data_IF_555697964732
#
_entry.id   IF_555697964732
#
_cell.length_a   1.000
_cell.length_b   1.000
_cell.length_c   1.000
_cell.angle_alpha   90.00
_cell.angle_beta   90.00
_cell.angle_gamma   90.00
#
_symmetry.space_group_name_H-M   'P 1'
#
loop_
_entity.id
_entity.type
_entity.pdbx_description
1 polymer ?
#
# COMPACT_ATOMS: atom_id res chain seq x y z
N UNK A 1 20.04 5.64 12.62
CA UNK A 1 18.69 4.99 11.98
C UNK A 1 19.02 3.94 11.11
N UNK A 2 18.60 2.60 10.96
CA UNK A 2 18.91 1.50 9.59
C UNK A 2 17.89 1.73 8.79
N UNK A 3 18.75 1.87 7.74
CA UNK A 3 17.49 2.35 6.19
C UNK A 3 16.87 0.50 5.91
N UNK A 4 18.15 -0.63 6.43
CA UNK A 4 17.05 -1.74 6.31
C UNK A 4 16.40 -2.18 7.29
N UNK A 5 16.13 -1.61 8.18
CA UNK A 5 15.17 -1.85 9.03
C UNK A 5 13.74 -1.42 8.59
N UNK A 6 14.08 -0.04 8.31
CA UNK A 6 13.05 0.63 7.81
C UNK A 6 12.26 -0.13 6.41
N UNK A 7 13.17 -0.57 5.19
CA UNK A 7 12.83 -1.58 4.31
C UNK A 7 12.45 -3.00 4.16
N UNK A 8 12.71 -3.60 5.55
CA UNK A 8 12.35 -4.52 5.72
C UNK A 8 10.80 -4.29 6.78
N UNK A 9 10.77 -3.67 7.83
CA UNK A 9 9.42 -3.20 8.11
C UNK A 9 8.12 -2.99 7.13
N UNK A 10 8.50 -2.43 5.93
CA UNK A 10 7.43 -1.80 5.15
C UNK A 10 7.17 -3.10 4.16
N UNK A 11 7.96 -3.63 3.74
CA UNK A 11 8.39 -4.92 2.87
C UNK A 11 7.80 -6.21 3.69
N UNK A 12 7.74 -6.00 4.76
CA UNK A 12 7.49 -7.49 5.68
C UNK A 12 7.76 -9.01 5.25
N UNK A 13 6.92 -10.07 5.14
CA UNK A 13 7.61 -11.10 4.54
C UNK A 13 7.12 -10.67 3.11
N UNK A 14 6.93 -9.91 2.03
CA UNK A 14 6.09 -9.79 1.10
C UNK A 14 7.30 -10.70 -0.11
N UNK A 15 8.76 -10.49 0.01
CA UNK A 15 9.57 -10.57 -0.64
C UNK A 15 10.43 -11.96 -0.63
N UNK A 16 11.76 -13.04 -1.35
CA UNK A 16 11.95 -13.71 -0.33
C UNK A 16 13.70 -12.68 0.05
N UNK A 17 13.89 -13.12 1.22
CA UNK A 17 15.59 -12.77 1.79
C UNK A 17 16.37 -12.75 0.96
N UNK A 18 16.83 -13.92 0.01
CA UNK A 18 18.02 -14.61 -0.87
C UNK A 18 17.20 -14.12 -2.36
N UNK A 19 18.27 -13.75 -3.24
CA UNK A 19 18.16 -13.72 -4.55
C UNK A 19 17.99 -14.94 -5.49
N UNK A 20 16.67 -15.63 -6.27
CA UNK A 20 17.31 -16.46 -6.61
C UNK A 20 18.16 -17.12 -7.67
N UNK A 21 18.34 -16.09 -8.13
CA UNK A 21 19.99 -16.32 -9.18
C UNK A 21 20.79 -15.40 -8.88
N UNK A 22 22.23 -15.27 -9.24
CA UNK A 22 23.20 -14.70 -8.58
C UNK A 22 22.95 -14.08 -7.01
N UNK A 23 23.18 -15.05 -6.23
CA UNK A 23 22.99 -14.52 -4.21
C UNK A 23 24.42 -14.40 -3.98
N UNK A 24 24.83 -13.75 -3.35
CA UNK A 24 25.75 -13.12 -2.50
C UNK A 24 26.11 -14.56 -1.64
N UNK A 25 25.21 -15.01 -1.13
CA UNK A 25 24.90 -15.77 0.02
C UNK A 25 25.37 -17.13 -0.63
N UNK A 26 25.86 -18.02 -0.88
CA UNK A 26 26.28 -19.31 -1.47
C UNK A 26 25.61 -20.44 -0.83
N UNK A 27 25.04 -20.04 0.85
CA UNK A 27 24.20 -21.43 1.03
C UNK A 27 22.74 -20.96 1.14
N UNK A 28 22.27 -20.22 0.71
CA UNK A 28 20.90 -19.82 0.77
C UNK A 28 19.74 -20.77 0.39
N UNK A 29 19.08 -20.34 1.75
CA UNK A 29 17.97 -21.56 1.67
C UNK A 29 17.25 -21.35 0.27
N UNK A 30 15.93 -22.86 0.31
CA UNK A 30 15.28 -22.84 -0.85
C UNK A 30 14.01 -21.67 -0.07
N UNK A 31 13.52 -20.53 -0.53
CA UNK A 31 12.80 -19.98 -0.51
C UNK A 31 11.47 -20.31 -1.69
N UNK A 32 10.42 -20.21 -1.02
CA UNK A 32 8.98 -20.27 -1.52
C UNK A 32 8.75 -18.75 -2.52
N UNK A 33 7.98 -18.79 -3.89
CA UNK A 33 7.82 -17.80 -4.24
C UNK A 33 6.83 -16.83 -3.82
N UNK A 34 7.73 -16.05 -3.56
CA UNK A 34 6.78 -14.78 -2.94
C UNK A 34 6.38 -13.65 -4.14
N UNK A 35 6.34 -11.88 -3.77
CA UNK A 35 5.90 -11.00 -4.61
C UNK A 35 6.69 -11.11 -4.80
N UNK A 36 6.46 -9.10 -5.72
CA UNK A 36 7.29 -8.07 -6.85
C UNK A 36 7.01 -7.43 -6.42
N UNK A 37 8.24 -6.44 -6.28
CA UNK A 37 7.89 -4.51 -6.34
C UNK A 37 8.96 -4.08 -7.21
N UNK A 38 8.30 -2.90 -7.87
CA UNK A 38 9.38 -2.27 -8.79
C UNK A 38 10.26 -1.16 -7.92
N UNK A 39 11.21 -0.99 -9.25
CA UNK A 39 12.52 0.36 -7.90
C UNK A 39 12.54 1.23 -9.66
N UNK A 40 13.01 2.07 -9.19
CA UNK A 40 13.48 3.41 -10.64
C UNK A 40 14.30 4.18 -9.83
N UNK A 41 15.18 4.42 -10.60
CA UNK A 41 16.63 5.22 -10.53
C UNK A 41 15.80 6.63 -10.31
N UNK A 42 14.97 7.15 -10.99
CA UNK A 42 15.11 8.44 -10.94
C UNK A 42 13.26 8.85 -11.34
N UNK A 43 13.05 10.17 -11.57
CA UNK A 43 11.42 10.60 -11.55
C UNK A 43 11.58 10.27 -13.59
N UNK A 44 12.45 10.42 -14.42
CA UNK A 44 12.23 10.24 -15.97
C UNK A 44 12.59 8.55 -16.16
N UNK A 45 13.12 7.87 -15.58
CA UNK A 45 12.79 6.25 -15.45
C UNK A 45 11.49 5.96 -14.77
N UNK A 46 11.52 6.30 -13.78
CA UNK A 46 9.78 6.16 -13.31
C UNK A 46 8.33 6.46 -14.54
N UNK A 47 8.86 7.94 -15.26
CA UNK A 47 7.93 8.36 -15.84
C UNK A 47 7.81 7.47 -17.48
N UNK A 48 9.12 6.95 -17.37
CA UNK A 48 9.32 6.30 -19.25
C UNK A 48 8.90 4.43 -18.76
N UNK A 49 8.63 3.95 -17.12
CA UNK A 49 8.75 2.79 -16.96
C UNK A 49 10.19 1.79 -17.38
N UNK A 50 11.23 2.95 -17.06
CA UNK A 50 12.18 1.75 -17.26
C UNK A 50 12.97 1.69 -16.20
N UNK A 51 12.17 0.55 -15.29
CA UNK A 51 12.63 0.24 -13.90
C UNK A 51 13.32 -0.98 -13.39
N UNK A 52 13.43 -1.84 -12.21
CA UNK A 52 13.97 -2.93 -11.85
C UNK A 52 12.58 -3.66 -10.80
N UNK A 53 12.24 -5.13 -11.86
CA UNK A 53 11.59 -5.69 -11.00
C UNK A 53 12.25 -6.28 -10.24
N UNK A 54 11.69 -6.69 -8.84
CA UNK A 54 12.81 -6.67 -7.47
C UNK A 54 11.57 -8.03 -6.45
N UNK A 55 12.32 -8.82 -6.66
CA UNK A 55 12.09 -10.61 -5.95
C UNK A 55 12.11 -10.33 -4.49
N UNK A 56 13.44 -9.64 -4.24
CA UNK A 56 14.06 -10.46 -2.48
C UNK A 56 14.29 -9.12 -2.17
N UNK A 57 14.63 -8.74 -0.77
CA UNK A 57 15.29 -8.09 0.15
C UNK A 57 16.76 -7.70 -0.52
N UNK A 58 17.63 -8.89 -0.75
CA UNK A 58 18.94 -8.83 -1.03
C UNK A 58 19.12 -8.27 -1.95
N UNK A 59 18.59 -7.82 -3.54
CA UNK A 59 18.30 -7.05 -4.47
C UNK A 59 17.74 -5.45 -3.88
N UNK A 60 17.06 -4.95 -3.10
CA UNK A 60 16.66 -3.49 -2.20
C UNK A 60 18.01 -3.45 -1.64
N UNK A 61 18.92 -4.68 -1.01
CA UNK A 61 20.12 -3.47 -0.30
C UNK A 61 21.20 -3.66 -1.19
N UNK A 62 21.01 -4.20 -1.97
CA UNK A 62 22.06 -4.07 -3.58
C UNK A 62 21.94 -2.74 -4.12
N UNK A 63 20.70 -2.50 -4.43
CA UNK A 63 19.96 -0.96 -4.94
C UNK A 63 19.79 0.16 -3.87
N UNK A 64 19.84 0.29 -2.27
CA UNK A 64 19.02 0.84 -1.63
C UNK A 64 19.88 2.50 -2.18
N UNK A 65 20.72 2.76 -2.59
CA UNK A 65 21.58 3.72 -2.91
C UNK A 65 21.43 4.55 -4.12
N UNK A 66 20.79 3.45 -5.03
CA UNK A 66 20.28 3.90 -6.46
C UNK A 66 18.89 4.35 -6.49
N UNK A 67 18.21 3.42 -5.55
CA UNK A 67 16.49 3.78 -6.71
C UNK A 67 15.54 5.51 -5.49
N UNK A 68 15.01 5.97 -6.19
CA UNK A 68 14.81 6.85 -5.63
C UNK A 68 13.02 6.92 -5.40
N UNK A 69 12.90 5.66 -6.57
CA UNK A 69 11.36 5.68 -6.59
C UNK A 69 10.83 4.06 -6.28
N UNK A 70 9.78 4.05 -5.75
CA UNK A 70 9.28 2.04 -5.03
C UNK A 70 8.41 2.19 -5.23
N UNK A 71 7.84 0.54 -5.46
CA UNK A 71 6.11 -0.03 -4.78
C UNK A 71 6.66 -0.92 -3.21
N UNK A 72 5.97 0.10 -2.72
CA UNK A 72 5.79 -0.35 -1.16
C UNK A 72 4.86 -1.47 -1.14
N UNK A 73 4.03 -1.88 -1.66
CA UNK A 73 3.01 -2.64 -1.61
C UNK A 73 3.53 -3.39 -2.47
N UNK A 74 3.19 -5.39 -2.43
CA UNK A 74 3.51 -6.57 -2.88
C UNK A 74 2.52 -6.45 -4.34
N UNK A 75 3.39 -7.22 -5.54
CA UNK A 75 2.22 -7.33 -6.46
C UNK A 75 2.61 -9.23 -6.47
N UNK A 76 1.76 -9.45 -6.87
CA UNK A 76 1.42 -11.02 -7.13
C UNK A 76 3.08 -11.47 -8.44
N UNK A 77 3.20 -10.97 -9.16
CA UNK A 77 4.09 -10.72 -10.25
C UNK A 77 4.64 -9.76 -11.09
N UNK A 78 5.77 -9.71 -11.01
CA UNK A 78 6.59 -8.48 -11.96
C UNK A 78 6.91 -8.61 -13.16
N UNK A 79 7.13 -8.26 -14.31
CA UNK A 79 7.47 -8.19 -15.69
C UNK A 79 7.83 -7.46 -16.62
N UNK A 80 8.32 -7.32 -17.57
CA UNK A 80 9.05 -6.98 -18.80
C UNK A 80 8.13 -6.47 -20.15
N UNK A 81 8.20 -5.34 -20.96
CA UNK A 81 7.48 -5.42 -22.21
C UNK A 81 8.41 -6.57 -22.81
N UNK A 82 7.96 -7.37 -23.93
CA UNK A 82 8.68 -8.07 -24.90
C UNK A 82 9.69 -7.20 -25.62
N UNK A 83 8.98 -6.35 -26.26
CA UNK A 83 9.12 -5.45 -27.36
C UNK A 83 10.50 -4.03 -26.62
N UNK A 84 11.41 -3.91 -26.88
CA UNK A 84 12.34 -2.67 -26.80
C UNK A 84 11.75 -1.15 -27.28
N UNK A 85 12.40 -0.56 -26.23
CA UNK A 85 12.50 -0.95 -24.63
C UNK A 85 11.58 -1.51 -24.09
N UNK A 86 12.50 -2.19 -22.75
CA UNK A 86 11.78 -3.09 -21.80
C UNK A 86 11.14 -2.25 -20.62
N UNK A 87 10.27 -2.00 -20.48
CA UNK A 87 9.58 -1.60 -19.25
C UNK A 87 8.67 -2.10 -18.59
N UNK A 88 9.14 -1.99 -17.47
CA UNK A 88 7.64 -3.14 -16.19
C UNK A 88 6.36 -2.80 -16.22
N UNK A 89 6.15 -4.24 -16.37
CA UNK A 89 4.85 -4.53 -15.86
C UNK A 89 4.58 -5.05 -14.66
N UNK A 90 3.22 -4.99 -14.35
CA UNK A 90 2.36 -5.87 -13.40
C UNK A 90 2.42 -4.52 -11.82
N UNK A 91 2.30 -3.64 -12.02
CA UNK A 91 2.23 -2.75 -10.97
C UNK A 91 0.58 -2.19 -10.84
N UNK A 92 -0.49 -3.09 -11.36
CA UNK A 92 -1.48 -2.91 -11.41
C UNK A 92 -2.55 -3.34 -10.51
N UNK A 93 -3.62 -2.32 -9.67
CA UNK A 93 -4.13 -2.79 -8.25
C UNK A 93 -4.63 -4.40 -8.67
N UNK A 94 -4.96 -4.78 -9.98
CA UNK A 94 -5.79 -6.29 -9.86
C UNK A 94 -4.46 -7.43 -9.37
N UNK A 95 -3.03 -6.92 -9.39
CA UNK A 95 -1.82 -8.24 -9.31
C UNK A 95 -1.58 -7.31 -7.93
N UNK A 96 -1.98 -6.71 -6.83
CA UNK A 96 -1.65 -6.57 -5.56
C UNK A 96 -2.20 -7.81 -4.79
N UNK A 97 -0.66 -8.78 -4.62
CA UNK A 97 -0.77 -9.61 -3.22
C UNK A 97 -1.18 -9.09 -2.01
N UNK A 98 -0.53 -8.36 -1.63
CA UNK A 98 0.08 -8.07 -0.08
C UNK A 98 -0.57 -6.01 -0.40
N UNK A 99 -1.28 -5.88 0.43
CA UNK A 99 -0.62 -3.97 1.38
C UNK A 99 -0.43 -3.91 2.19
N UNK A 100 0.80 -3.47 2.68
CA UNK A 100 1.74 -3.17 3.98
C UNK A 100 1.75 -1.92 4.60
N UNK A 101 1.34 -1.12 3.26
CA UNK A 101 1.13 0.78 3.77
C UNK A 101 0.41 1.08 3.16
N UNK A 102 -0.42 2.06 3.70
CA UNK A 102 -0.98 3.40 2.98
C UNK A 102 0.15 4.07 3.19
N UNK A 103 0.46 5.28 2.18
CA UNK A 103 1.60 6.53 1.91
C UNK A 103 0.43 7.74 1.24
N UNK A 104 0.99 8.82 1.66
CA UNK A 104 -0.07 10.04 1.22
C UNK A 104 1.35 11.38 0.97
N UNK A 105 0.68 11.78 -0.50
CA UNK A 105 1.87 12.37 -1.07
C UNK A 105 1.73 14.02 -1.26
N UNK A 106 2.47 14.82 -0.64
CA UNK A 106 2.15 16.31 -0.06
C UNK A 106 2.82 16.89 -0.85
N UNK A 107 2.22 17.54 -2.12
CA UNK A 107 2.97 18.03 -3.12
C UNK A 107 3.07 20.04 -3.10
N UNK A 108 3.71 20.40 -2.57
CA UNK A 108 3.75 21.79 -2.52
C UNK A 108 3.98 22.91 -3.85
N UNK A 109 2.88 22.73 -4.43
CA UNK A 109 2.78 23.54 -6.22
C UNK A 109 3.00 25.22 -6.01
N UNK A 110 2.89 26.01 -5.17
CA UNK A 110 3.34 27.20 -5.02
C UNK A 110 4.63 27.77 -4.08
N UNK A 111 5.15 28.81 -4.28
CA UNK A 111 6.04 29.12 -3.02
C UNK A 111 5.52 29.75 -2.03
N UNK A 112 4.16 30.05 -1.84
CA UNK A 112 3.51 30.79 -0.82
C UNK A 112 3.12 29.19 0.32
N UNK A 113 2.44 28.08 -0.31
CA UNK A 113 2.20 26.91 0.98
C UNK A 113 4.38 26.68 0.81
N UNK A 114 4.22 26.81 2.34
CA UNK A 114 5.56 26.19 3.31
C UNK A 114 4.64 25.10 4.11
N UNK A 115 4.87 23.96 3.92
CA UNK A 115 4.56 22.90 4.94
C UNK A 115 5.56 22.38 5.37
N UNK A 116 5.82 22.02 6.69
CA UNK A 116 7.11 21.32 7.19
C UNK A 116 6.71 20.13 7.73
N UNK A 117 7.61 19.08 8.09
CA UNK A 117 6.92 17.71 8.19
C UNK A 117 6.56 17.20 9.88
N UNK A 118 6.45 18.78 10.67
CA UNK A 118 5.99 19.11 11.86
C UNK A 118 3.74 19.48 12.03
N UNK A 119 3.93 19.78 10.87
CA UNK A 119 2.85 20.04 10.10
C UNK A 119 1.82 18.55 10.01
N UNK A 120 2.32 17.65 9.16
CA UNK A 120 2.16 16.95 9.05
C UNK A 120 1.75 15.69 10.44
N UNK A 121 2.73 16.20 11.38
CA UNK A 121 2.52 15.42 12.50
C UNK A 121 1.39 15.54 13.46
N UNK A 122 0.85 17.58 13.52
CA UNK A 122 0.51 17.99 14.67
C UNK A 122 -1.17 17.23 13.54
N UNK A 123 -1.35 17.46 12.19
CA UNK A 123 -2.54 16.76 11.89
C UNK A 123 -2.69 15.14 12.07
N UNK A 124 -1.84 14.71 12.08
CA UNK A 124 -2.08 13.11 12.35
C UNK A 124 -2.40 12.97 14.26
N UNK A 125 -2.13 14.47 14.75
CA UNK A 125 -2.75 13.80 15.98
C UNK A 125 -4.36 13.91 16.06
N UNK A 126 -4.78 14.91 15.62
CA UNK A 126 -6.71 14.86 15.30
C UNK A 126 -6.75 13.86 14.47
N UNK A 127 -6.16 13.28 13.49
CA UNK A 127 -6.31 11.84 13.17
C UNK A 127 -6.48 10.43 13.88
N UNK A 128 -5.37 10.53 14.79
CA UNK A 128 -5.42 9.42 15.85
C UNK A 128 -4.46 8.78 15.63
N UNK A 129 -3.85 9.13 14.25
CA UNK A 129 -2.74 7.87 13.73
C UNK A 129 -1.69 8.48 13.39
N UNK A 130 -0.45 8.81 14.17
CA UNK A 130 0.35 8.89 13.70
C UNK A 130 1.66 8.28 12.62
N UNK A 131 2.19 8.92 11.69
CA UNK A 131 2.82 8.04 10.51
C UNK A 131 3.75 7.13 10.99
N UNK A 132 4.61 6.31 10.23
CA UNK A 132 5.63 5.57 10.77
C UNK A 132 6.82 6.02 10.04
N UNK A 133 6.62 6.71 9.24
CA UNK A 133 7.76 7.41 8.48
C UNK A 133 7.29 8.82 7.58
N UNK A 134 8.19 9.66 7.88
CA UNK A 134 8.20 10.70 6.60
C UNK A 134 9.05 10.70 5.85
N UNK A 135 8.81 11.53 4.49
CA UNK A 135 9.73 11.23 3.80
C UNK A 135 10.05 12.94 3.04
N UNK A 136 11.54 13.59 2.81
CA UNK A 136 11.35 15.36 2.10
C UNK A 136 11.62 14.02 0.52
N UNK A 137 10.42 15.20 -0.18
CA UNK A 137 10.41 14.66 -1.40
C UNK A 137 10.95 16.15 -2.16
N UNK A 138 11.62 16.30 -3.52
CA UNK A 138 11.89 17.41 -4.69
C UNK A 138 10.94 18.63 -4.17
N UNK A 139 9.69 18.66 -3.76
CA UNK A 139 8.21 19.23 -3.83
C UNK A 139 7.54 19.13 -2.66
N UNK A 140 7.79 18.59 -1.53
CA UNK A 140 7.38 18.48 -0.15
C UNK A 140 7.84 16.95 0.57
N UNK A 141 6.65 16.58 0.91
CA UNK A 141 6.70 15.26 1.71
C UNK A 141 5.99 14.12 1.09
N UNK A 142 6.18 12.79 1.77
CA UNK A 142 5.50 12.37 1.87
C UNK A 142 5.25 11.19 3.23
N UNK A 143 4.49 10.75 3.87
CA UNK A 143 4.04 10.42 4.96
C UNK A 143 3.54 8.57 4.58
N UNK A 144 4.38 7.64 5.06
CA UNK A 144 3.59 6.51 5.46
C UNK A 144 3.37 6.05 6.89
N UNK A 145 1.94 5.25 6.60
CA UNK A 145 1.05 4.32 7.38
C UNK A 145 1.52 3.12 7.22
N UNK A 146 2.60 2.56 7.97
CA UNK A 146 2.33 0.99 7.25
C UNK A 146 2.22 0.60 8.40
N UNK A 147 1.50 -0.37 8.02
CA UNK A 147 0.46 -1.43 8.92
C UNK A 147 1.45 -2.72 9.99
N UNK A 148 0.67 -2.92 10.68
CA UNK A 148 1.41 -3.51 11.70
C UNK A 148 1.38 -5.18 11.27
N UNK A 149 0.44 -5.97 10.27
CA UNK A 149 0.03 -6.62 9.53
C UNK A 149 -0.01 -5.92 7.67
N UNK A 150 0.24 -7.66 7.23
CA UNK A 150 -0.15 -6.93 6.02
C UNK A 150 -1.37 -7.59 5.51
N UNK A 151 -1.94 -6.98 4.91
CA UNK A 151 -3.69 -7.15 4.81
C UNK A 151 -3.44 -8.18 2.80
N UNK A 152 -3.44 -9.25 3.10
CA UNK A 152 -3.68 -9.86 1.98
C UNK A 152 -4.42 -9.77 1.10
N UNK A 153 -4.52 -9.95 -0.31
CA UNK A 153 -5.35 -9.56 -1.53
C UNK A 153 -5.58 -11.21 -2.15
N UNK A 154 -7.23 -11.36 -1.64
CA UNK A 154 -6.87 -13.22 -2.09
C UNK A 154 -8.15 -13.13 -2.72
N UNK A 155 -8.20 -13.78 -4.15
CA UNK A 155 -9.33 -13.99 -5.08
C UNK A 155 -10.88 -14.20 -4.60
N UNK A 156 -10.35 -15.34 -3.49
CA UNK A 156 -11.71 -16.42 -2.41
C UNK A 156 -12.72 -15.18 -2.06
N UNK A 157 -12.23 -13.81 -2.13
CA UNK A 157 -13.11 -12.56 -1.43
C UNK A 157 -13.75 -11.63 -2.56
N UNK A 158 -13.04 -12.01 -3.48
CA UNK A 158 -13.61 -11.53 -4.87
C UNK A 158 -12.60 -9.66 -4.66
N UNK A 159 -11.25 -10.15 -4.14
CA UNK A 159 -10.44 -8.47 -3.75
C UNK A 159 -11.00 -7.43 -3.49
N UNK A 160 -12.17 -8.01 -2.06
CA UNK A 160 -12.57 -6.78 -1.39
C UNK A 160 -11.85 -5.65 -0.80
N UNK A 161 -10.89 -6.76 0.36
CA UNK A 161 -9.72 -6.06 0.94
C UNK A 161 -8.73 -4.61 0.06
N UNK A 162 -9.28 -4.78 -1.45
CA UNK A 162 -8.36 -4.01 -2.11
C UNK A 162 -9.03 -2.69 -1.75
N UNK A 163 -10.87 -2.69 -2.14
CA UNK A 163 -11.96 -1.78 -2.01
C UNK A 163 -11.91 -0.90 -1.04
N UNK A 164 -11.77 -1.85 0.34
CA UNK A 164 -11.80 -1.11 1.63
C UNK A 164 -10.41 -0.71 1.77
N UNK A 165 -9.37 -1.08 1.31
CA UNK A 165 -7.75 -0.20 1.53
C UNK A 165 -8.22 1.11 0.89
N UNK A 166 -8.80 1.09 -0.66
CA UNK A 166 -9.04 2.52 -1.03
C UNK A 166 -9.42 3.13 -0.39
N UNK A 167 -11.26 2.81 0.40
CA UNK A 167 -11.66 4.11 1.30
C UNK A 167 -10.75 4.52 2.64
N UNK A 168 -10.40 3.23 3.07
CA UNK A 168 -9.45 3.91 3.48
C UNK A 168 -8.03 4.79 3.51
N UNK A 169 -7.48 4.87 2.13
CA UNK A 169 -6.15 5.47 1.65
C UNK A 169 -7.37 7.03 1.29
N UNK A 170 -8.39 6.83 0.78
CA UNK A 170 -9.17 7.99 0.35
C UNK A 170 -9.54 9.15 1.98
N UNK A 171 -9.85 8.47 2.67
CA UNK A 171 -10.40 9.18 4.08
C UNK A 171 -9.02 9.46 4.27
N UNK A 172 -8.33 9.20 4.75
CA UNK A 172 -6.62 9.30 5.28
C UNK A 172 -6.44 11.31 4.62
N UNK A 173 -6.11 10.50 3.24
CA UNK A 173 -6.21 12.23 1.91
C UNK A 173 -7.07 12.91 2.40
N UNK A 174 -8.28 12.91 2.75
CA UNK A 174 -8.87 13.97 2.68
C UNK A 174 -8.92 14.57 4.03
N UNK A 175 -8.90 13.73 5.34
CA UNK A 175 -8.79 14.02 6.61
C UNK A 175 -7.37 15.16 6.40
N UNK A 176 -6.35 14.67 5.96
CA UNK A 176 -5.06 16.13 6.00
C UNK A 176 -5.88 17.41 4.61
N UNK A 177 -6.43 16.79 3.98
CA UNK A 177 -6.49 17.73 3.06
C UNK A 177 -7.71 18.77 3.81
N UNK A 178 -8.81 18.18 4.77
CA UNK A 178 -9.60 19.38 5.42
C UNK A 178 -8.35 20.23 6.43
N UNK A 179 -7.60 19.49 6.64
CA UNK A 179 -6.53 20.23 7.57
C UNK A 179 -5.69 21.73 6.78
N UNK A 180 -6.10 21.75 5.38
CA UNK A 180 -5.44 22.85 4.41
C UNK A 180 -4.17 22.50 4.21
N UNK A 181 -3.55 20.44 4.29
CA UNK A 181 -2.42 20.57 3.88
C UNK A 181 -2.45 20.06 1.90
N UNK A 182 -1.43 20.26 1.54
CA UNK A 182 -1.33 20.24 0.17
C UNK A 182 -0.82 18.83 -0.48
N UNK A 183 -2.09 18.09 -0.58
CA UNK A 183 -1.90 16.20 -0.43
C UNK A 183 -2.56 16.22 -2.03
N UNK A 184 -1.96 15.62 -2.43
CA UNK A 184 -1.99 15.18 -4.00
C UNK A 184 -2.85 14.12 -3.94
N UNK A 185 -4.69 14.36 -4.35
CA UNK A 185 -5.91 13.69 -4.46
C UNK A 185 -5.24 12.66 -5.87
N UNK A 186 -4.81 13.03 -6.64
CA UNK A 186 -4.80 12.08 -8.17
C UNK A 186 -3.81 11.07 -8.59
N UNK A 187 -2.83 11.02 -7.10
CA UNK A 187 -1.64 9.88 -6.80
C UNK A 187 -2.20 8.42 -6.72
N UNK A 188 -1.84 7.39 -7.74
CA UNK A 188 -2.74 6.27 -6.80
C UNK A 188 -2.24 6.02 -5.47
N UNK A 189 -3.03 4.98 -5.04
CA UNK A 189 -3.54 4.28 -3.67
C UNK A 189 -2.55 3.61 -3.55
N UNK A 190 -1.75 2.93 -4.54
CA UNK A 190 -0.72 1.96 -3.98
C UNK A 190 0.16 1.56 -4.70
N UNK A 191 0.40 2.61 -5.83
CA UNK A 191 1.30 2.84 -6.81
C UNK A 191 2.59 2.90 -6.53
N UNK A 192 3.80 3.78 -7.63
CA UNK A 192 4.96 4.16 -7.23
C UNK A 192 4.99 5.26 -6.19
N UNK A 193 6.04 5.18 -5.25
CA UNK A 193 5.97 5.92 -3.89
C UNK A 193 7.77 6.06 -3.32
N UNK A 194 8.01 7.58 -2.64
CA UNK A 194 9.50 7.45 -2.63
C UNK A 194 10.19 6.62 -1.98
N UNK A 195 11.44 6.25 -2.15
CA UNK A 195 12.32 5.21 -1.33
C UNK A 195 12.35 5.66 -0.30
N UNK A 196 12.31 5.29 0.80
CA UNK A 196 13.52 5.89 2.01
C UNK A 196 14.74 5.28 2.40
N UNK A 197 15.47 6.59 1.91
CA UNK A 197 17.05 6.87 1.82
C UNK A 197 17.25 7.35 3.33
N UNK A 198 18.41 7.52 3.65
CA UNK A 198 18.94 8.00 4.83
C UNK A 198 19.48 9.27 5.03
N UNK A 199 19.31 10.34 3.57
CA UNK A 199 19.23 11.62 3.02
C UNK A 199 18.05 12.21 3.02
N UNK A 200 16.84 11.36 3.43
CA UNK A 200 15.62 12.11 3.03
C UNK A 200 14.46 11.53 4.03
N UNK A 201 15.08 10.86 5.01
CA UNK A 201 13.98 10.84 6.22
C UNK A 201 13.71 11.67 7.07
N UNK A 202 12.94 12.73 7.51
CA UNK A 202 12.44 13.55 8.42
C UNK A 202 12.25 13.26 9.50
N UNK A 203 11.54 12.49 9.57
CA UNK A 203 10.87 11.24 10.69
C UNK A 203 10.30 10.28 10.65
N UNK A 204 10.79 9.49 11.55
CA UNK A 204 10.60 8.03 11.96
C UNK A 204 10.61 7.32 13.17
N UNK A 205 9.30 6.73 13.39
CA UNK A 205 8.86 5.77 14.78
C UNK A 205 8.42 4.59 14.50
N UNK A 206 9.30 3.56 14.59
CA UNK A 206 8.85 1.92 14.80
C UNK A 206 7.52 1.52 15.10
N UNK A 207 7.20 2.22 16.29
CA UNK A 207 6.00 1.82 17.32
C UNK A 207 4.36 1.94 16.15
N UNK A 208 5.16 3.89 15.90
CA UNK A 208 3.96 3.96 14.67
C UNK A 208 3.14 3.14 13.68
N UNK A 209 2.44 1.47 13.71
CA UNK A 209 1.89 0.64 13.28
C UNK A 209 0.65 0.53 14.20
N UNK A 210 -0.06 0.05 12.63
CA UNK A 210 -1.54 0.20 13.62
C UNK A 210 -1.95 -1.10 12.33
N UNK A 211 -3.31 -1.82 13.39
CA UNK A 211 -3.86 -2.97 12.41
C UNK A 211 -4.79 -2.22 11.45
N UNK A 212 -5.05 -3.16 10.35
CA UNK A 212 -5.77 -2.53 9.21
C UNK A 212 -7.79 -3.07 10.37
N UNK A 213 -7.50 -3.59 10.88
CA UNK A 213 -8.82 -3.51 11.77
C UNK A 213 -9.15 -1.99 12.77
N UNK A 214 -8.17 -1.43 13.22
CA UNK A 214 -8.33 -0.42 13.49
C UNK A 214 -8.26 0.92 12.39
N UNK A 215 -7.61 0.99 11.18
CA UNK A 215 -7.86 1.69 10.00
C UNK A 215 -9.32 1.35 9.66
N UNK A 216 -9.62 0.25 9.72
CA UNK A 216 -11.19 0.49 8.83
C UNK A 216 -12.36 0.69 10.06
N UNK A 217 -12.23 0.67 11.35
CA UNK A 217 -12.86 1.33 12.25
C UNK A 217 -12.96 2.56 12.26
N UNK A 218 -11.69 3.42 11.88
CA UNK A 218 -11.55 4.63 11.71
C UNK A 218 -12.48 5.49 10.87
N UNK A 219 -12.11 4.58 9.40
CA UNK A 219 -11.98 4.60 8.27
C UNK A 219 -14.27 4.87 8.26
N UNK A 220 -14.05 3.74 9.12
CA UNK A 220 -16.55 3.92 9.05
C UNK A 220 -16.64 5.01 9.93
N UNK A 221 -15.86 5.68 10.90
CA UNK A 221 -16.32 6.58 11.84
C UNK A 221 -16.50 8.53 10.36
N UNK A 222 -15.58 8.51 9.79
CA UNK A 222 -15.13 9.31 8.87
C UNK A 222 -15.99 9.48 7.93
N UNK A 223 -16.66 8.65 7.55
CA UNK A 223 -17.97 8.56 6.25
C UNK A 223 -19.82 8.47 7.45
N UNK A 224 -20.33 9.73 6.78
CA UNK A 224 -21.39 9.87 7.09
C UNK A 224 -22.06 8.50 5.39
N UNK A 225 -21.85 7.41 5.74
CA UNK A 225 -21.87 6.19 4.64
C UNK A 225 -22.64 6.94 3.04
N UNK A 226 -22.19 7.89 2.35
CA UNK A 226 -22.90 8.06 1.07
C UNK A 226 -21.64 7.03 0.33
N UNK A 227 -20.66 6.47 0.31
CA UNK A 227 -20.29 4.94 -0.39
C UNK A 227 -20.54 3.54 -0.38
N UNK A 228 -21.50 3.52 0.88
CA UNK A 228 -23.41 2.26 1.09
C UNK A 228 -24.14 2.65 0.36
N UNK A 229 -24.23 3.91 0.20
CA UNK A 229 -25.60 4.60 -0.68
C UNK A 229 -25.00 3.89 -1.95
N UNK A 230 -25.23 2.75 -2.35
CA UNK A 230 -25.29 2.55 -3.99
C UNK A 230 -27.01 1.48 -3.41
N UNK A 231 -28.12 2.29 -4.64
CA UNK A 231 -29.39 1.79 -3.98
C UNK A 231 -30.13 0.17 -4.72
N UNK A 232 -28.92 -0.12 -4.43
CA UNK A 232 -29.43 -2.02 -5.02
C UNK A 232 -29.30 -2.85 -3.82
N UNK A 233 -29.38 -2.86 -2.23
CA UNK A 233 -29.76 -3.66 -1.46
C UNK A 233 -31.00 -3.96 -1.48
N UNK A 234 -31.15 -4.90 -2.88
CA UNK A 234 -32.93 -5.19 -2.59
C UNK A 234 -33.25 -6.02 -1.61
N UNK A 235 -33.26 -5.85 -0.29
CA UNK A 235 -34.16 -6.53 0.52
C UNK A 235 -35.29 -7.46 -0.47
N UNK A 236 -34.89 -8.75 -0.48
CA UNK A 236 -36.00 -9.51 -0.99
C UNK A 236 -37.16 -9.43 0.17
N UNK A 237 -37.73 -8.26 -0.24
CA UNK A 237 -39.10 -8.36 0.49
C UNK A 237 -40.19 -9.04 -0.89
N UNK A 238 -40.56 -10.37 0.11
CA UNK A 238 -41.24 -11.20 -0.83
C UNK A 238 -40.46 -12.59 -0.91
N UNK A 239 -40.08 -13.22 -0.03
CA UNK A 239 -40.70 -14.97 -0.40
C UNK A 239 -41.89 -14.71 0.53
N UNK A 240 -43.23 -14.35 0.29
CA UNK A 240 -44.10 -15.49 0.32
C UNK A 240 -44.17 -16.77 0.33
N UNK A 241 -43.79 -17.25 1.52
CA UNK A 241 -44.09 -18.79 1.03
C UNK A 241 -43.09 -19.90 0.78
N UNK A 242 -41.96 -19.78 1.21
CA UNK A 242 -40.83 -20.90 1.25
C UNK A 242 -40.21 -20.59 2.36
N UNK A 243 -39.71 -21.26 3.46
CA UNK A 243 -39.15 -21.19 4.51
C UNK A 243 -37.90 -21.92 4.07
N UNK A 244 -36.48 -21.60 4.78
CA UNK A 244 -35.39 -22.34 4.51
C UNK A 244 -35.41 -23.52 5.20
N UNK A 245 -36.68 -24.33 5.58
CA UNK A 245 -37.03 -25.28 6.01
C UNK A 245 -37.85 -26.11 5.90
N UNK A 246 -38.71 -26.07 4.73
CA UNK A 246 -39.07 -26.29 3.73
C UNK A 246 -37.99 -27.24 2.37
N UNK A 247 -36.66 -26.94 2.28
CA UNK A 247 -36.01 -27.25 1.22
C UNK A 247 -35.58 -28.67 1.41
N UNK A 248 -35.30 -29.26 0.26
CA UNK A 248 -35.44 -30.96 0.52
C UNK A 248 -33.81 -31.48 1.29
N UNK A 249 -33.02 -30.25 1.51
CA UNK A 249 -31.48 -30.67 1.96
C UNK A 249 -31.88 -30.85 3.41
N UNK A 250 -32.83 -29.75 3.92
CA UNK A 250 -33.24 -30.03 4.82
C UNK A 250 -33.25 -30.92 6.22
N UNK A 251 -33.87 -31.78 5.51
CA UNK A 251 -34.23 -33.41 5.94
C UNK A 251 -33.31 -34.51 5.50
N UNK A 252 -32.01 -33.84 5.43
CA UNK A 252 -30.69 -35.09 5.09
C UNK A 252 -29.85 -34.65 5.83
N UNK A 253 -29.73 -33.67 6.96
CA UNK A 253 -29.30 -34.08 7.93
C UNK A 253 -29.42 -34.20 9.26
N UNK A 254 -30.62 -35.46 9.00
CA UNK A 254 -31.10 -35.38 10.49
C UNK A 254 -31.77 -37.01 10.49
N UNK A 255 -30.49 -37.27 9.71
CA UNK A 255 -30.27 -39.40 10.47
C UNK A 255 -29.00 -39.29 10.96
#
# INVERSE_FOLDING_TARGET
MDITLIHRMILKDGLRNFKFKNSKYQDASFEEQKGSIFGYRNKKNMVSGRGLVLTSLEAIEENKTLFSHWTPNIYRYGTYTQIKPRVTQGHSENNLRQINTFYIDFDVKTQKESIKFSDILVSSLDLGFMPTLILKTEKGYQAYFVLQDAAYVTSSTGFKVVNVAKMISQNIREHFKKDNLPVDMTCNHFGIARMPRLDNVEYFDKNNIYTFAEWLSWSMQQDDFEYLKRPNLFVLSGTEGQKQIDEPWYYTKMK
#
